data_IF_467142258492
#
_entry.id   IF_467142258492
#
_cell.length_a   1.000
_cell.length_b   1.000
_cell.length_c   1.000
_cell.angle_alpha   90.00
_cell.angle_beta   90.00
_cell.angle_gamma   90.00
#
_symmetry.space_group_name_H-M   'P 1'
#
loop_
_entity.id
_entity.type
_entity.pdbx_description
1 polymer ?
#
# COMPACT_ATOMS: atom_id res chain seq x y z
N UNK A 1 3.03 15.13 -1.95
CA UNK A 1 2.93 14.12 -2.80
C UNK A 1 2.67 12.86 -2.12
N UNK A 2 1.53 12.37 -2.02
CA UNK A 2 1.10 10.93 -1.56
C UNK A 2 1.81 10.02 -2.49
N UNK A 3 2.69 8.91 -1.77
CA UNK A 3 2.89 7.60 -2.64
C UNK A 3 2.88 6.77 -1.75
N UNK A 4 1.95 5.50 -2.56
CA UNK A 4 0.92 4.65 -1.83
C UNK A 4 1.56 3.51 -2.36
N UNK A 5 2.16 2.74 -0.80
CA UNK A 5 2.92 1.31 -1.18
C UNK A 5 1.62 0.06 -1.62
N UNK A 6 1.32 -0.36 -2.41
CA UNK A 6 0.10 -1.18 -2.79
C UNK A 6 0.79 -2.72 -2.92
N UNK A 7 0.15 -4.23 -3.35
CA UNK A 7 0.61 -4.67 -3.76
C UNK A 7 -0.08 -6.00 -3.16
N UNK A 8 -0.21 -7.65 -4.11
CA UNK A 8 -0.51 -8.33 -3.26
C UNK A 8 -0.64 -8.75 -1.72
N UNK A 9 -1.63 -9.84 -1.46
CA UNK A 9 -1.17 -10.08 -0.26
C UNK A 9 -0.10 -10.97 -0.36
N UNK A 10 0.65 -10.42 1.24
CA UNK A 10 2.17 -11.67 1.02
C UNK A 10 3.25 -11.26 0.12
N UNK A 11 3.17 -10.05 -1.06
CA UNK A 11 4.35 -10.15 -2.12
C UNK A 11 5.73 -9.15 -1.66
N UNK A 12 5.20 -8.86 -0.35
CA UNK A 12 6.60 -7.96 0.09
C UNK A 12 6.21 -6.27 0.58
N UNK A 13 5.02 -5.66 0.78
CA UNK A 13 4.18 -4.57 0.71
C UNK A 13 5.34 -4.14 2.05
N UNK A 14 4.73 -4.96 3.07
CA UNK A 14 6.22 -4.33 4.22
C UNK A 14 7.26 -4.14 3.97
N UNK A 15 7.92 -4.75 3.22
CA UNK A 15 9.25 -4.11 3.07
C UNK A 15 9.83 -2.98 1.79
N UNK A 16 8.40 -3.41 1.06
CA UNK A 16 8.24 -1.79 0.34
C UNK A 16 7.84 -0.71 1.14
N UNK A 17 7.33 -1.07 1.91
CA UNK A 17 7.15 0.62 2.80
C UNK A 17 7.76 0.92 3.66
N UNK A 18 8.77 -0.06 4.35
CA UNK A 18 10.18 0.40 5.30
C UNK A 18 11.12 1.10 4.61
N UNK A 19 11.68 0.33 2.95
CA UNK A 19 12.48 1.06 2.35
C UNK A 19 11.97 2.34 2.43
N UNK A 20 10.93 2.36 1.61
CA UNK A 20 10.36 3.95 1.14
C UNK A 20 10.29 5.16 2.39
N UNK A 21 9.66 4.08 3.29
CA UNK A 21 10.06 5.46 5.05
C UNK A 21 11.18 5.42 5.16
N UNK A 22 12.43 4.93 5.23
CA UNK A 22 13.62 5.09 5.57
C UNK A 22 14.11 6.07 4.31
N UNK A 23 13.67 5.88 3.01
CA UNK A 23 14.42 6.64 1.79
C UNK A 23 14.03 8.05 2.30
N UNK A 24 12.47 8.68 2.65
CA UNK A 24 12.00 9.58 2.79
C UNK A 24 12.75 10.18 4.10
N UNK A 25 12.52 9.46 5.30
CA UNK A 25 12.95 9.91 6.53
C UNK A 25 14.67 10.76 6.16
N UNK A 26 14.90 9.53 5.84
CA UNK A 26 16.54 9.81 5.86
C UNK A 26 16.84 10.98 5.24
N UNK A 27 16.52 11.68 3.99
CA UNK A 27 16.51 12.60 3.55
C UNK A 27 16.00 13.79 3.70
N UNK A 28 15.05 13.63 4.65
CA UNK A 28 13.84 15.33 5.57
C UNK A 28 13.12 15.04 4.14
N UNK A 29 12.50 14.85 3.39
CA UNK A 29 11.91 14.78 2.55
C UNK A 29 10.44 14.82 2.91
N UNK A 30 9.77 14.24 3.70
CA UNK A 30 8.80 13.58 4.54
C UNK A 30 8.68 12.60 5.76
N UNK A 31 7.63 11.91 5.32
CA UNK A 31 7.31 10.87 6.60
C UNK A 31 6.54 9.75 6.31
N UNK A 32 6.13 8.98 7.00
CA UNK A 32 5.11 7.39 6.98
C UNK A 32 4.03 7.36 7.70
N UNK A 33 2.70 6.53 6.80
CA UNK A 33 1.32 6.86 7.87
C UNK A 33 1.12 5.91 8.18
N UNK A 34 2.01 4.32 7.83
CA UNK A 34 1.35 3.06 8.21
C UNK A 34 0.54 2.61 7.50
N UNK A 35 -0.31 1.43 7.57
CA UNK A 35 -1.19 1.10 7.18
C UNK A 35 -2.95 1.60 6.99
N UNK A 36 -3.43 1.59 5.70
CA UNK A 36 -5.05 1.93 5.79
C UNK A 36 -5.49 0.63 5.12
N UNK A 37 -7.14 1.07 5.39
CA UNK A 37 -7.55 -0.53 4.89
C UNK A 37 -8.47 0.06 4.19
N UNK A 38 -9.85 0.04 3.31
CA UNK A 38 -11.09 0.50 2.65
C UNK A 38 -12.05 1.18 2.84
N UNK A 39 -12.06 0.89 4.55
CA UNK A 39 -12.97 1.07 5.43
C UNK A 39 -13.12 2.76 5.45
N UNK A 40 -11.73 2.76 5.73
CA UNK A 40 -10.64 4.47 5.74
C UNK A 40 -10.62 5.48 5.27
N UNK A 41 -10.94 4.89 3.49
CA UNK A 41 -10.63 5.46 2.48
C UNK A 41 -11.60 6.88 2.37
N UNK A 42 -13.25 6.78 2.82
CA UNK A 42 -14.06 7.52 2.94
C UNK A 42 -13.74 8.46 3.55
N UNK A 43 -13.67 8.65 5.04
CA UNK A 43 -13.28 9.36 6.11
C UNK A 43 -11.88 10.09 6.16
N UNK A 44 -11.08 9.65 5.26
CA UNK A 44 -9.44 9.91 4.87
C UNK A 44 -9.19 10.41 4.00
N UNK A 45 -10.21 11.22 3.02
CA UNK A 45 -10.43 11.92 1.24
C UNK A 45 -9.89 12.99 1.55
N UNK A 46 -10.24 14.16 2.24
CA UNK A 46 -9.47 15.14 2.95
C UNK A 46 -8.32 15.20 3.07
N UNK A 47 -7.77 14.42 3.31
CA UNK A 47 -6.42 13.90 4.54
C UNK A 47 -5.50 13.60 3.13
N UNK A 48 -5.54 12.85 2.96
CA UNK A 48 -5.08 12.37 1.21
C UNK A 48 -5.09 13.14 -0.11
N UNK A 49 -6.30 14.19 -0.39
CA UNK A 49 -6.15 15.41 -1.03
C UNK A 49 -5.17 16.23 -0.60
N UNK A 50 -4.75 16.64 0.99
CA UNK A 50 -4.18 17.39 1.36
C UNK A 50 -2.80 17.16 1.25
N UNK A 51 -2.23 15.82 1.49
CA UNK A 51 -0.89 15.15 1.62
C UNK A 51 0.02 14.93 -0.12
N UNK A 52 -1.51 14.77 -0.96
CA UNK A 52 -1.20 15.36 -2.43
C UNK A 52 -0.87 15.90 -2.56
N UNK A 53 -0.84 17.22 -2.26
CA UNK A 53 -0.76 18.47 -2.80
C UNK A 53 0.42 19.23 -2.09
N UNK A 54 1.04 18.78 -0.77
CA UNK A 54 2.10 19.07 0.21
C UNK A 54 3.51 19.46 -0.60
N UNK A 55 4.32 19.70 -0.27
CA UNK A 55 5.72 19.89 -0.93
C UNK A 55 6.24 18.79 0.21
N UNK A 56 5.60 18.39 1.10
CA UNK A 56 6.37 16.34 1.44
C UNK A 56 6.29 15.77 0.84
N UNK A 57 6.88 14.62 1.11
CA UNK A 57 6.29 13.03 0.77
C UNK A 57 5.82 12.52 1.80
N UNK A 58 4.79 11.73 1.89
CA UNK A 58 4.28 11.39 2.38
C UNK A 58 3.78 9.41 2.26
N UNK A 59 4.41 8.66 2.74
CA UNK A 59 3.95 7.58 2.62
C UNK A 59 2.73 6.43 3.48
N UNK A 60 1.96 6.08 2.28
CA UNK A 60 1.20 4.89 3.04
C UNK A 60 1.29 3.64 2.28
N UNK A 61 0.79 2.80 3.09
CA UNK A 61 0.84 1.16 2.86
C UNK A 61 -0.95 0.64 2.64
N UNK A 62 -1.35 0.13 1.55
CA UNK A 62 -2.55 -0.47 1.81
C UNK A 62 -2.55 -1.94 0.64
N UNK A 63 -3.06 -2.87 0.89
CA UNK A 63 -3.80 -3.78 -0.11
C UNK A 63 -5.18 -3.39 -0.88
N UNK A 64 -5.70 -2.48 -0.57
CA UNK A 64 -7.27 -1.88 -1.19
C UNK A 64 -6.89 -1.04 -2.19
N UNK A 65 -7.85 -1.34 -3.04
CA UNK A 65 -7.95 0.10 -4.55
C UNK A 65 -8.37 1.32 -3.40
N UNK A 66 -7.91 2.74 -3.50
CA UNK A 66 -8.44 3.51 -3.32
C UNK A 66 -9.16 4.55 -4.25
N UNK A 67 -10.31 4.71 -4.23
CA UNK A 67 -11.69 5.11 -4.96
C UNK A 67 -11.27 5.84 -5.73
N UNK A 68 -10.94 6.97 -5.28
CA UNK A 68 -10.34 8.54 -5.90
C UNK A 68 -9.03 8.53 -6.46
N UNK A 69 -8.36 7.36 -6.14
CA UNK A 69 -6.61 7.25 -6.94
C UNK A 69 -6.58 7.48 -8.38
N UNK A 70 -7.11 7.24 -9.56
CA UNK A 70 -7.27 7.34 -10.42
C UNK A 70 -7.02 9.09 -10.90
N UNK A 71 -8.17 9.86 -10.29
CA UNK A 71 -8.25 11.33 -9.80
C UNK A 71 -6.58 12.01 -9.53
N UNK A 72 -6.65 11.22 -8.78
CA UNK A 72 -5.11 11.52 -7.67
C UNK A 72 -3.80 11.56 -8.94
N UNK A 73 -3.88 10.50 -9.36
CA UNK A 73 -2.62 9.65 -10.82
C UNK A 73 -2.67 11.10 -11.72
N UNK A 74 -3.75 11.13 -12.35
CA UNK A 74 -3.79 11.97 -13.45
C UNK A 74 -3.23 13.32 -13.31
N UNK A 75 -3.86 13.86 -11.78
CA UNK A 75 -3.52 15.31 -11.74
C UNK A 75 -1.74 15.10 -10.74
N UNK A 76 -0.85 14.02 -10.79
CA UNK A 76 0.09 14.10 -10.50
C UNK A 76 0.52 14.24 -9.05
N UNK A 77 -0.61 14.39 -8.25
CA UNK A 77 -0.69 14.57 -6.17
C UNK A 77 -0.75 12.95 -6.09
N UNK A 78 -0.65 11.41 -6.83
CA UNK A 78 -0.40 10.69 -6.38
C UNK A 78 -0.03 9.65 -7.48
N UNK A 79 1.12 8.87 -6.85
CA UNK A 79 2.20 7.48 -6.93
C UNK A 79 1.81 6.60 -6.78
N UNK A 80 1.56 5.34 -7.06
CA UNK A 80 1.51 3.92 -6.62
C UNK A 80 2.80 3.17 -7.08
N UNK A 81 3.35 2.71 -5.78
CA UNK A 81 4.46 1.87 -6.06
C UNK A 81 3.83 0.30 -5.62
N UNK A 82 3.79 -0.45 -6.57
CA UNK A 82 3.05 -1.47 -6.40
C UNK A 82 4.19 -3.36 -6.44
N UNK A 83 3.81 -3.91 -5.59
CA UNK A 83 4.68 -5.20 -5.98
C UNK A 83 3.91 -6.16 -5.62
N UNK A 84 4.28 -7.16 -6.44
CA UNK A 84 4.46 -8.70 -6.89
C UNK A 84 5.32 -9.84 -6.45
N UNK A 85 4.28 -10.91 -6.67
CA UNK A 85 5.58 -11.93 -5.93
C UNK A 85 4.73 -13.20 -7.00
N UNK A 86 5.89 -14.38 -7.49
CA UNK A 86 5.28 -15.61 -7.59
C UNK A 86 3.46 -16.12 -7.23
N UNK A 87 2.85 -16.51 -7.13
CA UNK A 87 1.70 -16.84 -6.43
C UNK A 87 1.95 -18.21 -5.76
N UNK A 88 2.80 -19.15 -5.64
CA UNK A 88 2.82 -20.17 -5.29
C UNK A 88 3.89 -19.67 -4.17
N UNK A 89 4.65 -18.85 -4.09
CA UNK A 89 5.15 -18.24 -2.85
C UNK A 89 4.42 -17.47 -1.76
N UNK A 90 3.56 -16.62 -2.92
CA UNK A 90 2.50 -16.05 -1.89
C UNK A 90 1.58 -17.35 -0.99
N UNK A 91 1.22 -18.27 -1.52
CA UNK A 91 0.72 -19.31 -1.02
C UNK A 91 1.20 -19.98 0.00
N UNK A 92 2.31 -20.07 0.24
CA UNK A 92 3.47 -20.77 0.87
C UNK A 92 3.61 -19.79 2.17
N UNK A 93 4.14 -18.57 1.87
CA UNK A 93 4.09 -17.18 2.78
C UNK A 93 2.62 -17.08 3.32
N UNK A 94 1.71 -17.21 2.98
CA UNK A 94 -0.28 -16.58 3.24
C UNK A 94 0.05 -18.14 3.95
N UNK A 95 -0.10 -19.45 4.13
CA UNK A 95 -0.30 -20.76 4.45
C UNK A 95 0.66 -20.64 5.87
N UNK A 96 2.00 -20.19 6.15
CA UNK A 96 2.72 -19.88 6.78
C UNK A 96 2.50 -19.05 8.19
N UNK A 97 1.99 -17.80 7.63
CA UNK A 97 1.52 -16.36 8.24
C UNK A 97 0.35 -16.72 8.97
N UNK A 98 -0.36 -17.11 8.02
CA UNK A 98 -2.09 -16.88 8.74
C UNK A 98 -2.82 -18.44 8.98
N UNK A 99 -1.95 -19.83 9.41
CA UNK A 99 -2.04 -20.69 9.34
C UNK A 99 -3.31 -21.16 8.10
N UNK A 100 -3.56 -20.86 6.93
CA UNK A 100 -4.40 -21.35 5.72
C UNK A 100 -4.36 -22.21 5.43
N UNK A 101 -4.59 -23.29 5.44
CA UNK A 101 -5.37 -24.51 4.02
C UNK A 101 -5.99 -24.76 2.69
N UNK A 102 -6.01 -25.57 1.99
CA UNK A 102 -6.95 -26.26 1.20
C UNK A 102 -7.94 -24.97 0.51
N UNK A 103 -8.89 -24.55 0.92
CA UNK A 103 -9.65 -23.61 0.29
C UNK A 103 -10.28 -22.67 0.47
N UNK A 104 -9.01 -22.34 2.18
CA UNK A 104 -9.32 -21.15 2.59
C UNK A 104 -7.96 -20.33 2.65
N UNK A 105 -6.63 -21.03 2.10
CA UNK A 105 -5.98 -20.94 1.28
C UNK A 105 -6.74 -20.04 -0.15
N UNK A 106 -7.10 -20.86 -0.54
CA UNK A 106 -7.10 -20.05 -2.16
C UNK A 106 -8.27 -19.15 -2.30
N UNK A 107 -8.79 -19.06 -1.77
CA UNK A 107 -10.03 -17.89 -1.19
C UNK A 107 -8.74 -16.56 -1.09
N UNK A 108 -7.94 -16.81 -0.03
CA UNK A 108 -7.04 -15.82 0.35
C UNK A 108 -6.09 -15.17 -0.87
N UNK A 109 -6.20 -15.61 -2.26
CA UNK A 109 -5.00 -15.52 -3.27
C UNK A 109 -5.40 -14.86 -3.98
N UNK A 110 -7.07 -14.93 -4.26
CA UNK A 110 -7.89 -14.43 -5.21
C UNK A 110 -8.53 -13.55 -4.52
N UNK A 111 -8.34 -12.01 -4.20
CA UNK A 111 -8.88 -11.01 -3.67
C UNK A 111 -8.16 -9.82 -4.07
#
# INVERSE_FOLDING_TARGET
MLIVCNGMLRSGSTLQYNLLKSIVESHNLGGAEGYFSSEQFQSLRKKFERWGISSEIIVIKTHDIIPYSEEMIKSGTMKICYTYRDIRDVAVSAQRKFDLDGDKLLKSLDR
#
